data_IF_699128153586
#
_entry.id   IF_699128153586
#
_cell.length_a   1.000
_cell.length_b   1.000
_cell.length_c   1.000
_cell.angle_alpha   90.00
_cell.angle_beta   90.00
_cell.angle_gamma   90.00
#
_symmetry.space_group_name_H-M   'P 1'
#
loop_
_entity.id
_entity.type
_entity.pdbx_description
1 polymer ?
#
# COMPACT_ATOMS: atom_id res chain seq x y z
N UNK A 1 -7.22 -3.40 -20.69
CA UNK A 1 -7.24 -2.66 -19.89
C UNK A 1 -6.84 -3.22 -18.68
N UNK A 2 -5.49 -2.89 -18.47
CA UNK A 2 -4.71 -3.33 -17.05
C UNK A 2 -6.16 -3.04 -15.67
N UNK A 3 -6.13 -4.33 -14.99
CA UNK A 3 -6.77 -4.17 -13.64
C UNK A 3 -6.09 -3.63 -12.83
N UNK A 4 -6.64 -2.31 -11.32
CA UNK A 4 -5.94 -2.05 -10.73
C UNK A 4 -6.98 -2.09 -9.08
N UNK A 5 -5.91 -1.43 -8.38
CA UNK A 5 -6.65 -1.62 -6.77
C UNK A 5 -6.43 -0.55 -6.54
N UNK A 6 -7.41 0.00 -5.69
CA UNK A 6 -7.39 0.99 -4.51
C UNK A 6 -6.95 0.73 -3.55
N UNK A 7 -5.95 1.36 -2.57
CA UNK A 7 -5.32 1.00 -1.66
C UNK A 7 -5.45 2.06 -0.74
N UNK A 8 -5.81 2.55 0.77
CA UNK A 8 -6.12 3.60 1.79
C UNK A 8 -4.62 3.42 2.39
N UNK A 9 -3.64 4.19 2.49
CA UNK A 9 -2.42 4.70 3.21
C UNK A 9 -2.15 6.01 3.73
N UNK A 10 -1.82 6.06 4.95
CA UNK A 10 -1.55 6.58 5.76
C UNK A 10 -0.45 7.75 4.97
N UNK A 11 -0.97 9.51 5.05
CA UNK A 11 -0.21 10.22 4.39
C UNK A 11 1.46 9.93 5.33
N UNK A 12 1.25 9.80 6.17
CA UNK A 12 2.51 10.08 6.58
C UNK A 12 3.66 8.35 6.00
N UNK A 13 2.71 7.65 5.81
CA UNK A 13 3.76 6.38 5.02
C UNK A 13 3.62 6.47 3.60
N UNK A 14 2.88 7.51 2.78
CA UNK A 14 2.90 7.77 1.40
C UNK A 14 3.97 8.90 1.58
N UNK A 15 4.29 9.18 2.33
CA UNK A 15 5.60 10.53 2.40
C UNK A 15 6.93 9.51 2.56
N UNK A 16 7.36 8.23 3.06
CA UNK A 16 8.12 7.43 3.27
C UNK A 16 8.36 6.61 2.17
N UNK A 17 7.14 6.50 1.52
CA UNK A 17 7.03 5.93 -0.05
C UNK A 17 7.63 6.61 -0.71
N UNK A 18 7.27 8.21 -0.96
CA UNK A 18 7.97 9.46 -1.42
C UNK A 18 9.77 9.70 -1.64
N UNK A 19 9.81 9.57 -0.27
CA UNK A 19 11.09 9.67 0.03
C UNK A 19 12.22 8.81 -0.25
N UNK A 20 11.47 6.94 -0.96
CA UNK A 20 12.55 5.91 -1.16
C UNK A 20 12.79 5.62 0.26
N UNK A 21 11.95 5.42 1.47
CA UNK A 21 11.98 4.96 3.02
C UNK A 21 11.66 3.87 2.76
N UNK A 22 10.20 3.77 1.94
CA UNK A 22 9.38 2.65 1.99
C UNK A 22 9.53 2.01 0.80
N UNK A 23 10.12 1.07 0.86
CA UNK A 23 9.72 0.21 -0.25
C UNK A 23 8.94 -1.28 -0.29
N UNK A 24 8.11 -0.97 1.21
CA UNK A 24 6.84 -2.36 1.28
C UNK A 24 5.90 -2.12 1.37
N UNK A 25 4.87 -2.28 1.13
CA UNK A 25 3.35 -1.70 1.64
C UNK A 25 2.61 -3.17 2.76
N UNK A 26 2.36 -3.18 3.35
CA UNK A 26 1.89 -4.25 4.55
C UNK A 26 0.65 -4.50 4.60
N UNK A 27 0.31 -5.49 4.49
CA UNK A 27 -1.35 -5.82 4.27
C UNK A 27 -1.48 -6.93 5.29
N UNK A 28 -2.73 -6.92 6.44
CA UNK A 28 -3.03 -8.45 7.04
C UNK A 28 -3.57 -9.02 6.04
N UNK A 29 -4.76 -8.80 4.83
CA UNK A 29 -4.95 -9.06 4.05
C UNK A 29 -5.03 -8.76 2.79
N UNK A 30 -4.16 -9.53 1.95
CA UNK A 30 -3.97 -9.15 -0.12
C UNK A 30 -5.28 -9.30 -0.61
N UNK A 31 -5.09 -8.77 -1.58
CA UNK A 31 -5.84 -9.05 -2.89
C UNK A 31 -5.77 -10.00 -3.76
N UNK A 32 -6.57 -10.82 -4.06
CA UNK A 32 -6.55 -12.18 -4.73
C UNK A 32 -6.04 -11.95 -6.01
N UNK A 33 -6.14 -10.99 -6.75
CA UNK A 33 -6.01 -11.37 -8.47
C UNK A 33 -4.47 -10.96 -8.70
N UNK A 34 -3.31 -12.38 -9.40
CA UNK A 34 -2.02 -11.62 -9.71
C UNK A 34 -1.89 -11.29 -10.62
N UNK A 35 -2.74 -10.59 -11.21
CA UNK A 35 -2.69 -9.84 -12.63
C UNK A 35 -2.58 -8.05 -12.56
N UNK A 36 -2.93 -7.93 -11.16
CA UNK A 36 -2.47 -6.29 -10.79
C UNK A 36 -1.21 -5.75 -10.71
N UNK A 37 -0.63 -4.85 -11.77
CA UNK A 37 0.37 -4.22 -11.84
C UNK A 37 0.44 -2.93 -11.27
N UNK A 38 -0.24 -2.24 -11.14
CA UNK A 38 -0.66 -0.75 -10.37
C UNK A 38 -1.45 -0.94 -9.35
N UNK A 39 -1.22 0.11 -8.47
CA UNK A 39 -2.27 0.46 -6.85
C UNK A 39 -2.05 1.72 -7.20
N UNK A 40 -3.39 2.27 -7.05
CA UNK A 40 -4.06 3.79 -6.94
C UNK A 40 -3.88 4.07 -4.99
N UNK A 41 -3.42 4.73 -4.63
CA UNK A 41 -2.66 5.22 -3.90
C UNK A 41 -3.73 6.36 -3.45
N UNK A 42 -4.72 6.51 -2.58
CA UNK A 42 -5.54 7.02 -1.70
C UNK A 42 -5.11 7.58 -0.56
N UNK A 43 -4.48 8.88 -0.35
CA UNK A 43 -3.87 9.41 0.83
C UNK A 43 -4.74 9.48 1.68
N UNK A 44 -4.96 8.82 2.90
CA UNK A 44 -6.26 8.62 3.86
C UNK A 44 -6.09 10.42 4.71
N UNK A 45 -7.09 10.39 5.45
CA UNK A 45 -7.58 11.95 6.39
C UNK A 45 -6.41 11.94 6.84
N UNK A 46 -5.94 13.47 6.85
CA UNK A 46 -6.23 14.44 6.41
C UNK A 46 -6.52 14.74 4.79
N UNK A 47 -5.45 14.34 4.34
CA UNK A 47 -5.67 14.93 3.08
C UNK A 47 -6.87 14.04 1.98
N UNK A 48 -7.44 13.06 2.17
CA UNK A 48 -8.42 12.45 1.23
C UNK A 48 -8.65 12.61 -0.21
N UNK A 49 -7.12 12.03 -0.82
CA UNK A 49 -7.05 12.48 -2.48
C UNK A 49 -5.73 11.18 -2.55
N UNK A 50 -6.41 10.79 -3.88
CA UNK A 50 -5.66 9.90 -4.33
C UNK A 50 -4.16 10.53 -4.98
N UNK A 51 -3.16 10.35 -4.95
CA UNK A 51 -1.93 11.22 -5.24
C UNK A 51 -0.93 10.30 -5.95
N UNK A 52 -1.07 8.95 -6.30
CA UNK A 52 -0.34 8.42 -7.29
C UNK A 52 -0.08 7.03 -7.47
N UNK A 53 0.33 6.76 -7.91
CA UNK A 53 0.15 5.15 -8.73
C UNK A 53 1.33 4.49 -7.93
N UNK A 54 1.41 2.73 -6.68
CA UNK A 54 2.93 2.38 -7.21
C UNK A 54 2.47 1.14 -8.16
N UNK A 55 3.96 0.85 -8.97
CA UNK A 55 3.97 -0.32 -9.51
C UNK A 55 4.81 -1.38 -8.61
N UNK A 56 3.76 -2.51 -8.92
CA UNK A 56 3.83 -3.54 -7.95
C UNK A 56 5.27 -4.73 -8.00
N UNK A 57 6.02 -4.89 -7.21
CA UNK A 57 7.08 -5.74 -7.41
C UNK A 57 6.36 -7.06 -7.34
N UNK A 58 7.11 -7.68 -6.07
CA UNK A 58 7.13 -9.06 -5.90
C UNK A 58 5.97 -8.98 -4.43
N UNK A 59 5.01 -10.18 -4.63
CA UNK A 59 4.02 -10.19 -3.49
C UNK A 59 4.55 -11.05 -1.89
N UNK A 60 4.63 -10.90 -1.26
CA UNK A 60 5.62 -11.75 0.02
C UNK A 60 4.30 -11.78 1.05
N UNK A 61 4.74 -13.09 1.53
CA UNK A 61 3.85 -13.60 2.23
C UNK A 61 4.47 -14.88 3.19
N UNK A 62 5.00 -14.30 5.06
CA UNK A 62 5.20 -15.27 5.48
C UNK A 62 4.87 -14.91 7.31
N UNK A 63 6.04 -15.75 8.29
CA UNK A 63 5.24 -14.93 9.29
C UNK A 63 5.43 -13.64 9.60
N UNK A 64 5.10 -12.96 10.48
CA UNK A 64 5.33 -11.59 10.82
C UNK A 64 7.16 -11.31 11.01
N UNK A 65 7.38 -12.12 11.81
CA UNK A 65 8.77 -12.59 12.44
C UNK A 65 9.83 -12.44 11.12
N UNK A 66 9.40 -13.67 10.48
CA UNK A 66 10.39 -13.38 8.76
C UNK A 66 10.04 -12.49 8.09
N UNK A 67 9.27 -11.95 7.75
CA UNK A 67 8.88 -10.68 6.90
C UNK A 67 9.56 -9.59 7.01
N UNK A 68 9.27 -9.65 8.83
CA UNK A 68 10.07 -8.31 8.93
C UNK A 68 11.91 -8.23 8.59
N UNK A 69 12.06 -9.61 9.35
CA UNK A 69 13.85 -9.98 8.80
C UNK A 69 13.96 -9.64 7.32
N UNK A 70 12.72 -10.34 6.61
CA UNK A 70 13.04 -9.74 4.93
C UNK A 70 13.14 -8.58 4.75
N UNK A 71 12.34 -7.53 5.23
CA UNK A 71 11.99 -6.59 4.61
C UNK A 71 12.23 -5.06 5.45
N UNK A 72 12.64 -5.30 6.62
CA UNK A 72 13.51 -4.00 7.69
C UNK A 72 14.02 -3.10 7.20
N UNK A 73 14.93 -3.36 5.78
CA UNK A 73 15.90 -2.14 5.46
C UNK A 73 14.94 -1.50 4.71
N UNK A 74 14.19 -1.07 4.68
CA UNK A 74 13.00 -0.59 3.79
C UNK A 74 11.28 -0.71 3.71
N UNK A 75 11.61 -1.12 5.36
CA UNK A 75 10.44 -1.04 5.80
C UNK A 75 9.52 0.26 5.93
N UNK A 76 9.79 1.11 6.26
CA UNK A 76 9.78 2.98 6.31
C UNK A 76 8.69 2.87 7.38
N UNK A 77 8.58 1.92 8.48
CA UNK A 77 7.89 1.74 9.52
C UNK A 77 9.06 1.35 10.83
N UNK A 78 8.34 1.14 11.81
CA UNK A 78 9.50 0.89 13.07
C UNK A 78 9.00 -0.58 13.51
N UNK A 79 9.86 -1.32 14.20
CA UNK A 79 9.77 -2.60 14.55
C UNK A 79 8.52 -2.58 14.95
N UNK A 80 8.11 -2.26 16.37
CA UNK A 80 7.20 -2.00 17.06
C UNK A 80 5.95 -1.86 16.38
N UNK A 81 5.60 -0.84 15.53
CA UNK A 81 4.56 -1.13 14.88
C UNK A 81 4.24 -1.80 13.94
N UNK A 82 4.99 -2.44 13.34
CA UNK A 82 5.25 -4.08 12.37
C UNK A 82 4.32 -5.11 13.06
N UNK A 83 4.93 -4.96 14.50
CA UNK A 83 4.56 -5.99 15.38
C UNK A 83 3.30 -6.04 15.97
N UNK A 84 2.73 -4.85 16.02
CA UNK A 84 1.53 -4.69 16.36
C UNK A 84 0.76 -4.55 15.91
N UNK A 85 0.94 -3.89 14.27
CA UNK A 85 -0.10 -4.19 13.10
C UNK A 85 -0.13 -5.81 13.10
N UNK A 86 0.47 -6.78 13.17
CA UNK A 86 0.26 -7.93 12.35
C UNK A 86 0.29 -9.10 14.15
N UNK A 87 0.17 -8.11 15.21
CA UNK A 87 -0.30 -8.78 16.35
C UNK A 87 -1.62 -10.25 16.01
N UNK A 88 -0.95 -11.43 16.43
CA UNK A 88 -1.68 -12.77 16.90
C UNK A 88 -2.20 -13.11 15.13
N UNK A 89 -1.46 -12.50 14.09
CA UNK A 89 -1.43 -13.56 12.61
C UNK A 89 -0.28 -14.15 12.41
N UNK A 90 -1.16 -15.25 11.75
CA UNK A 90 -0.20 -16.17 11.94
C UNK A 90 0.80 -15.85 10.33
N UNK A 91 -0.26 -15.43 9.31
CA UNK A 91 0.73 -14.91 8.16
C UNK A 91 0.38 -13.11 8.50
N UNK A 92 1.79 -12.26 7.59
CA UNK A 92 1.61 -11.01 7.49
C UNK A 92 2.59 -11.26 6.01
N UNK A 93 1.65 -10.33 4.87
CA UNK A 93 1.88 -10.09 3.45
C UNK A 93 2.38 -8.17 3.50
N UNK A 94 3.22 -7.95 2.21
CA UNK A 94 4.22 -7.15 2.29
C UNK A 94 3.89 -7.34 0.30
N UNK A 95 3.68 -5.53 -0.07
CA UNK A 95 3.71 -5.48 -1.51
C UNK A 95 5.21 -4.88 -1.93
N UNK A 96 5.83 -4.97 -2.46
CA UNK A 96 7.18 -4.55 -2.71
C UNK A 96 6.54 -3.52 -3.90
N UNK A 97 6.80 -2.24 -3.16
CA UNK A 97 6.78 -0.93 -4.02
C UNK A 97 8.12 -0.95 -5.22
N UNK A 98 7.73 -1.54 -6.74
CA UNK A 98 8.81 -1.05 -7.22
C UNK A 98 9.29 0.16 -8.11
N UNK A 99 8.28 0.97 -8.09
CA UNK A 99 8.30 2.30 -8.20
C UNK A 99 7.14 2.70 -7.39
N UNK A 100 7.16 4.47 -7.54
CA UNK A 100 5.82 4.90 -7.23
C UNK A 100 5.69 6.55 -8.17
N UNK A 101 4.66 6.42 -8.93
CA UNK A 101 4.65 7.14 -9.62
C UNK A 101 3.55 8.38 -9.18
N UNK A 102 3.53 9.29 -9.15
CA UNK A 102 3.25 10.74 -8.28
C UNK A 102 2.07 10.91 -9.72
N UNK A 103 0.75 11.56 -9.44
CA UNK A 103 -0.09 12.09 -10.25
C UNK A 103 0.47 13.57 -9.86
N UNK A 104 0.41 14.51 -11.00
CA UNK A 104 0.65 16.02 -11.20
C UNK A 104 0.49 16.42 -10.01
N UNK A 105 -1.12 16.54 -9.59
CA UNK A 105 -1.72 17.30 -8.74
C UNK A 105 -2.78 15.90 -8.06
N UNK A 106 -3.04 16.19 -6.74
CA UNK A 106 -3.59 15.18 -6.16
C UNK A 106 -5.13 14.88 -6.63
N UNK A 107 -5.84 14.68 -6.63
CA UNK A 107 -7.21 14.36 -7.27
C UNK A 107 -8.26 13.81 -6.34
N UNK A 108 -9.60 13.93 -6.42
CA UNK A 108 -10.47 13.82 -5.52
C UNK A 108 -10.87 12.25 -6.18
N UNK A 109 -11.10 11.43 -5.47
CA UNK A 109 -11.26 9.91 -5.75
C UNK A 109 -12.72 10.15 -6.74
N UNK A 110 -13.82 10.49 -5.88
CA UNK A 110 -15.05 10.55 -6.68
C UNK A 110 -15.21 11.53 -8.08
N UNK A 111 -13.59 12.35 -8.30
CA UNK A 111 -13.90 12.64 -9.71
C UNK A 111 -13.26 11.57 -10.87
N UNK A 112 -12.45 10.97 -10.13
CA UNK A 112 -11.37 9.89 -11.59
C UNK A 112 -12.08 8.52 -11.11
N UNK A 113 -12.55 8.09 -10.02
CA UNK A 113 -13.40 6.81 -9.93
C UNK A 113 -14.98 6.99 -9.13
N UNK A 114 -15.57 7.86 -9.99
CA UNK A 114 -17.51 8.26 -9.58
C UNK A 114 -17.68 6.81 -8.96
N UNK A 115 -18.61 6.59 -7.75
CA UNK A 115 -19.10 5.52 -7.67
C UNK A 115 -18.54 4.46 -6.98
N UNK A 116 -16.88 5.07 -6.40
CA UNK A 116 -15.91 4.61 -5.60
C UNK A 116 -15.45 4.88 -3.95
N UNK A 117 -16.04 4.76 -3.11
CA UNK A 117 -15.16 5.34 -2.00
C UNK A 117 -13.99 4.46 -1.42
N UNK A 118 -13.54 5.37 -0.29
CA UNK A 118 -12.27 5.38 -0.48
C UNK A 118 -12.43 3.92 0.74
N UNK A 119 -11.47 2.63 0.57
CA UNK A 119 -11.54 1.79 1.01
C UNK A 119 -11.07 1.32 2.76
N UNK A 120 -11.36 0.63 3.49
CA UNK A 120 -11.20 0.26 4.96
C UNK A 120 -9.39 -0.66 4.79
N UNK A 121 -9.99 -1.54 3.75
CA UNK A 121 -8.97 -2.24 3.02
C UNK A 121 -8.35 -2.41 1.89
N UNK A 122 -8.71 -2.58 1.07
CA UNK A 122 -8.40 -2.30 -0.80
C UNK A 122 -9.90 -2.22 -1.57
N UNK A 123 -9.78 -1.81 -2.95
CA UNK A 123 -10.71 -2.69 -3.60
C UNK A 123 -10.03 -2.67 -5.02
N UNK A 124 -10.88 -3.76 -5.85
CA UNK A 124 -10.61 -3.28 -7.43
C UNK A 124 -11.19 -2.65 -8.34
N UNK A 125 -10.44 -2.24 -9.39
CA UNK A 125 -10.86 -0.79 -9.74
C UNK A 125 -11.32 -1.21 -11.39
#
# INVERSE_FOLDING_TARGET
MSAKVLLSIKPEFVEQIILGNKCFEYRRVLYKRTDIKRIVVYASSPVCRIVGEIEVGNLLTDTPKALWERTKDKAGISEDFFLSYFAERAHAHAIEIKAFHPYRTPEKLSDKYPNTSSPQSFCYL
#
